data_IF_332445300319
#
_entry.id   IF_332445300319
#
_cell.length_a   1.000
_cell.length_b   1.000
_cell.length_c   1.000
_cell.angle_alpha   90.00
_cell.angle_beta   90.00
_cell.angle_gamma   90.00
#
_symmetry.space_group_name_H-M   'P 1'
#
loop_
_entity.id
_entity.type
_entity.pdbx_description
1 polymer ?
#
# COMPACT_ATOMS: atom_id res chain seq x y z
N UNK A 1 -1.46 27.73 -10.49
CA UNK A 1 0.24 26.93 -10.90
C UNK A 1 0.21 26.54 -9.65
N UNK A 2 0.50 24.95 -9.66
CA UNK A 2 1.01 23.89 -8.88
C UNK A 2 2.75 24.23 -8.63
N UNK A 3 3.12 24.81 -7.48
CA UNK A 3 4.12 25.03 -7.32
C UNK A 3 4.97 23.59 -7.38
N UNK A 4 5.83 23.27 -8.22
CA UNK A 4 7.03 22.52 -7.84
C UNK A 4 6.93 22.10 -6.38
N UNK A 5 5.58 21.01 -6.08
CA UNK A 5 6.38 19.75 -5.52
C UNK A 5 7.09 19.46 -6.53
N UNK A 6 8.92 19.32 -6.58
CA UNK A 6 9.49 18.59 -6.99
C UNK A 6 9.16 17.06 -7.55
N UNK A 7 9.44 16.84 -8.90
CA UNK A 7 9.14 15.53 -9.66
C UNK A 7 9.41 14.54 -8.52
N UNK A 8 10.85 15.07 -8.38
CA UNK A 8 12.19 14.28 -7.92
C UNK A 8 11.15 13.34 -6.09
N UNK A 9 10.26 14.54 -5.31
CA UNK A 9 9.69 14.38 -4.51
C UNK A 9 8.89 13.11 -4.74
N UNK A 10 7.62 13.14 -5.97
CA UNK A 10 6.74 12.21 -6.02
C UNK A 10 7.01 11.71 -6.78
N UNK A 11 8.43 11.19 -7.51
CA UNK A 11 9.12 10.14 -7.67
C UNK A 11 9.44 9.13 -6.27
N UNK A 12 10.53 9.83 -4.87
CA UNK A 12 10.54 9.19 -4.12
C UNK A 12 8.88 8.34 -3.43
N UNK A 13 8.39 9.41 -3.17
CA UNK A 13 7.07 9.01 -2.48
C UNK A 13 6.49 7.29 -3.39
N UNK A 14 6.23 7.60 -4.84
CA UNK A 14 5.97 6.27 -5.81
C UNK A 14 6.57 5.09 -5.58
N UNK A 15 8.38 5.59 -5.50
CA UNK A 15 9.20 4.58 -5.50
C UNK A 15 8.72 3.94 -4.05
N UNK A 16 8.52 4.47 -2.69
CA UNK A 16 8.35 4.07 -1.32
C UNK A 16 7.26 3.01 -0.92
N UNK A 17 6.27 3.65 -2.26
CA UNK A 17 5.38 2.51 -2.63
C UNK A 17 4.95 1.52 -3.26
N UNK A 18 5.82 1.36 -4.08
CA UNK A 18 6.35 0.16 -4.61
C UNK A 18 7.38 -1.14 -4.22
N UNK A 19 8.07 0.14 -3.85
CA UNK A 19 9.54 -0.95 -2.92
C UNK A 19 8.72 -1.28 -1.32
N UNK A 20 7.45 -0.56 -0.95
CA UNK A 20 7.05 -1.40 0.10
C UNK A 20 6.88 -2.56 0.48
N UNK A 21 7.48 -3.24 1.70
CA UNK A 21 7.64 -4.50 1.85
C UNK A 21 7.28 -4.79 3.85
N UNK A 22 6.54 -5.71 3.86
CA UNK A 22 6.17 -5.95 5.51
C UNK A 22 7.07 -6.06 6.08
N UNK A 23 7.99 -5.83 7.62
CA UNK A 23 9.03 -6.25 8.18
C UNK A 23 8.17 -8.13 8.77
N UNK A 24 9.34 -8.68 8.97
CA UNK A 24 9.26 -9.99 9.41
C UNK A 24 8.60 -10.32 10.65
N UNK A 25 8.48 -9.53 11.75
CA UNK A 25 7.76 -9.46 13.09
C UNK A 25 7.15 -8.31 12.76
N UNK A 26 6.53 -7.71 11.95
CA UNK A 26 5.44 -6.91 11.96
C UNK A 26 4.02 -7.07 11.62
N UNK A 27 2.97 -6.77 12.45
CA UNK A 27 1.26 -7.06 12.19
C UNK A 27 1.03 -6.98 10.64
N UNK A 28 0.16 -7.34 10.12
CA UNK A 28 -0.26 -7.25 9.07
C UNK A 28 -1.00 -5.29 9.15
N UNK A 29 -1.58 -5.18 10.59
CA UNK A 29 -2.12 -3.92 10.90
C UNK A 29 -0.91 -3.14 10.67
N UNK A 30 0.09 -2.78 11.40
CA UNK A 30 1.00 -2.21 11.70
C UNK A 30 1.67 -1.72 10.13
N UNK A 31 2.13 -2.72 9.44
CA UNK A 31 2.34 -2.61 7.90
C UNK A 31 0.98 -2.02 7.50
N UNK A 32 -0.46 -1.86 7.32
CA UNK A 32 -1.34 -1.16 6.75
C UNK A 32 -1.34 0.35 6.87
N UNK A 33 -1.21 0.21 8.56
CA UNK A 33 -0.90 1.92 8.85
C UNK A 33 -0.09 2.37 8.39
N UNK A 34 1.33 1.88 8.34
CA UNK A 34 2.63 2.73 7.50
C UNK A 34 2.31 2.87 6.10
N UNK A 35 1.70 2.01 5.51
CA UNK A 35 1.11 1.79 4.33
C UNK A 35 0.32 3.20 3.71
N UNK A 36 -0.74 3.56 4.34
CA UNK A 36 -1.79 4.44 4.53
C UNK A 36 -0.86 5.51 4.85
N UNK A 37 0.06 5.50 5.94
CA UNK A 37 0.80 7.08 5.77
C UNK A 37 1.49 7.28 4.98
N UNK A 38 2.62 6.31 4.04
CA UNK A 38 2.82 6.78 2.39
C UNK A 38 2.00 6.78 1.77
N UNK A 39 0.65 6.53 1.56
CA UNK A 39 -0.03 6.92 0.63
C UNK A 39 -0.44 8.56 1.00
N UNK A 40 -1.65 8.85 2.42
CA UNK A 40 -1.16 10.22 2.89
C UNK A 40 -0.26 11.50 2.39
N UNK A 41 0.81 10.91 2.80
CA UNK A 41 2.09 11.62 2.36
C UNK A 41 2.48 12.16 0.93
N UNK A 42 1.65 11.20 -0.23
CA UNK A 42 1.26 11.30 -1.59
C UNK A 42 0.10 11.81 -2.16
N UNK A 43 -0.28 13.07 -1.36
CA UNK A 43 -2.03 14.08 -1.46
C UNK A 43 -2.07 13.70 -3.07
N UNK A 44 -1.09 13.93 -4.20
CA UNK A 44 -1.56 13.66 -5.83
C UNK A 44 -1.05 12.30 -6.56
N UNK A 45 -0.95 11.32 -5.59
CA UNK A 45 -0.18 9.56 -5.93
C UNK A 45 -0.81 9.37 -7.36
N UNK A 46 -2.71 9.80 -8.06
CA UNK A 46 -2.40 9.83 -8.96
C UNK A 46 -3.25 7.92 -9.27
N UNK A 47 -3.05 7.24 -8.30
CA UNK A 47 -2.78 5.83 -7.92
C UNK A 47 -4.20 5.16 -8.12
N UNK A 48 -4.88 4.69 -9.10
CA UNK A 48 -6.25 3.83 -8.40
C UNK A 48 -6.22 2.95 -7.15
N UNK A 49 -7.22 2.83 -6.67
CA UNK A 49 -7.36 2.06 -5.79
C UNK A 49 -6.86 0.81 -5.89
N UNK A 50 -7.08 0.35 -6.75
CA UNK A 50 -6.66 -1.41 -7.32
C UNK A 50 -5.38 -1.37 -7.08
N UNK A 51 -4.72 -0.75 -7.73
CA UNK A 51 -2.74 -0.67 -7.81
C UNK A 51 -2.58 -0.66 -6.51
N UNK A 52 -2.62 0.18 -5.28
CA UNK A 52 -2.28 0.37 -4.01
C UNK A 52 -2.80 -0.97 -3.23
N UNK A 53 -3.95 -1.60 -3.68
CA UNK A 53 -4.53 -3.00 -2.97
C UNK A 53 -2.97 -4.24 -3.47
N UNK A 54 -2.88 -4.10 -4.68
CA UNK A 54 -2.42 -5.29 -5.62
C UNK A 54 -0.55 -4.74 -4.70
N UNK A 55 -0.42 -3.70 -4.86
CA UNK A 55 0.92 -3.02 -4.10
C UNK A 55 1.20 -3.74 -2.75
N UNK A 56 0.24 -3.60 -1.61
CA UNK A 56 0.17 -3.79 -0.22
C UNK A 56 -0.07 -5.46 -0.25
N UNK A 57 -0.85 -5.84 -1.21
CA UNK A 57 -0.88 -7.43 -0.96
C UNK A 57 0.41 -8.02 -1.54
N UNK A 58 1.03 -7.21 -2.72
CA UNK A 58 2.47 -8.44 -3.15
C UNK A 58 3.50 -8.00 -1.67
N UNK A 59 3.17 -6.83 -1.20
CA UNK A 59 4.42 -6.71 -0.21
C UNK A 59 4.73 -6.96 0.88
N UNK A 60 3.29 -7.61 1.19
CA UNK A 60 2.87 -8.24 2.72
C UNK A 60 3.34 -9.76 2.44
N UNK A 61 3.89 -10.38 1.95
CA UNK A 61 4.48 -11.84 1.60
C UNK A 61 3.27 -12.55 0.78
N UNK A 62 2.45 -11.90 -0.44
CA UNK A 62 1.69 -12.81 -1.04
C UNK A 62 2.36 -12.85 -2.42
N UNK A 63 3.89 -13.48 -2.12
CA UNK A 63 4.76 -13.96 -3.29
C UNK A 63 4.14 -15.41 -3.38
N UNK A 64 3.47 -15.81 -4.09
CA UNK A 64 3.44 -16.87 -5.01
C UNK A 64 2.74 -18.02 -4.63
N UNK A 65 2.35 -18.14 -3.04
CA UNK A 65 1.98 -19.31 -2.85
C UNK A 65 0.10 -19.09 -1.97
N UNK A 66 -0.42 -18.15 -1.70
CA UNK A 66 -1.42 -17.84 -1.10
C UNK A 66 -2.39 -16.77 -2.00
N UNK A 67 -2.57 -17.32 -3.65
CA UNK A 67 -3.53 -16.36 -4.95
C UNK A 67 -4.94 -17.32 -4.19
N UNK A 68 -5.04 -17.53 -3.21
CA UNK A 68 -6.76 -17.77 -3.10
C UNK A 68 -7.36 -16.61 -3.04
N UNK A 69 -8.45 -16.64 -4.02
CA UNK A 69 -9.69 -15.72 -4.01
C UNK A 69 -10.25 -15.45 -2.67
N UNK A 70 -10.32 -16.69 -1.70
CA UNK A 70 -10.50 -16.49 -0.29
C UNK A 70 -9.64 -15.81 0.68
N UNK A 71 -7.81 -15.94 0.68
CA UNK A 71 -7.31 -15.04 1.21
C UNK A 71 -6.73 -13.29 0.47
N UNK A 72 -7.29 -13.06 -0.91
CA UNK A 72 -7.80 -12.29 -1.58
C UNK A 72 -9.01 -11.43 -0.54
N UNK A 73 -10.16 -12.13 -0.73
CA UNK A 73 -11.34 -12.00 0.18
C UNK A 73 -11.47 -11.36 1.50
N UNK A 74 -10.69 -12.28 2.37
CA UNK A 74 -10.49 -12.09 3.53
C UNK A 74 -9.65 -10.85 3.65
N UNK A 75 -8.39 -11.09 3.28
CA UNK A 75 -7.69 -9.82 3.41
C UNK A 75 -8.62 -8.55 2.92
N UNK A 76 -9.39 -7.86 1.72
CA UNK A 76 -10.30 -7.26 1.52
C UNK A 76 -11.21 -6.88 2.69
N UNK A 77 -11.70 -7.83 3.44
CA UNK A 77 -12.77 -7.58 4.37
C UNK A 77 -12.51 -7.12 5.44
N UNK A 78 -10.51 -7.80 5.90
CA UNK A 78 -10.22 -7.24 7.33
C UNK A 78 -9.97 -5.49 7.11
N UNK A 79 -9.71 -5.34 5.60
CA UNK A 79 -9.17 -3.97 5.38
C UNK A 79 -10.61 -2.87 5.26
N UNK A 80 -11.78 -3.64 4.67
CA UNK A 80 -13.25 -2.85 4.86
C UNK A 80 -13.39 -2.46 6.17
N UNK A 81 -13.56 -3.42 7.18
CA UNK A 81 -13.80 -3.78 8.38
C UNK A 81 -12.77 -2.58 9.34
N UNK A 82 -11.75 -2.25 9.10
CA UNK A 82 -10.92 -1.50 9.85
C UNK A 82 -10.65 0.08 9.04
N UNK A 83 -11.87 0.43 8.83
CA UNK A 83 -11.89 1.76 8.37
C UNK A 83 -12.72 2.22 9.73
N UNK A 84 -11.92 3.26 10.63
CA UNK A 84 -11.81 4.82 10.98
C UNK A 84 -11.22 5.81 10.43
#
# INVERSE_FOLDING_TARGET
MLKYFSLAKIAKLRNGIFSFAQFEFETLYDAWERFKDLLRRCLHHGLPLWLQLQTFYNAAGGTQNNKTPEAAQEFIEKMALNNY
#
